data_IF_573506222703
#
_entry.id   IF_573506222703
#
_cell.length_a   1.000
_cell.length_b   1.000
_cell.length_c   1.000
_cell.angle_alpha   90.00
_cell.angle_beta   90.00
_cell.angle_gamma   90.00
#
_symmetry.space_group_name_H-M   'P 1'
#
loop_
_entity.id
_entity.type
_entity.pdbx_description
1 polymer ?
#
# COMPACT_ATOMS: atom_id res chain seq x y z
N UNK A 1 -0.24 21.89 -5.97
CA UNK A 1 -0.93 20.87 -6.16
C UNK A 1 -1.92 20.34 -4.99
N UNK A 2 -1.97 20.12 -4.17
CA UNK A 2 -3.05 19.79 -3.15
C UNK A 2 -2.66 20.64 -1.56
N UNK A 3 -2.84 21.51 -1.52
CA UNK A 3 -2.89 22.36 -0.60
C UNK A 3 -3.48 23.51 -0.59
N UNK A 4 -2.96 24.60 0.23
CA UNK A 4 -3.84 26.11 0.35
C UNK A 4 -3.18 26.95 -1.02
N UNK A 5 -3.27 27.73 -1.65
CA UNK A 5 -3.11 28.59 -2.75
C UNK A 5 -2.56 29.69 -2.02
N UNK A 6 -1.30 30.08 -1.71
CA UNK A 6 -0.85 31.42 -0.85
C UNK A 6 -1.60 32.48 -1.82
N UNK A 7 -1.93 32.87 -3.20
CA UNK A 7 -2.32 33.60 -3.24
C UNK A 7 -3.88 33.90 -3.57
N UNK A 8 -4.47 32.61 -4.21
CA UNK A 8 -5.88 32.91 -3.64
C UNK A 8 -6.61 32.51 -2.58
N UNK A 9 -5.79 31.83 -1.60
CA UNK A 9 -6.28 31.43 -0.46
C UNK A 9 -7.35 30.11 -0.54
N UNK A 10 -7.60 29.30 -1.88
CA UNK A 10 -8.54 28.46 -2.08
C UNK A 10 -7.77 27.13 -1.65
N UNK A 11 -8.28 26.14 -1.19
CA UNK A 11 -7.69 25.45 -0.08
C UNK A 11 -8.21 23.47 -1.55
N UNK A 12 -7.20 23.18 -1.92
CA UNK A 12 -7.28 21.95 -2.25
C UNK A 12 -6.74 20.67 -2.04
N UNK A 13 -6.64 20.65 -0.57
CA UNK A 13 -6.18 19.06 -0.06
C UNK A 13 -6.84 18.11 -0.01
N UNK A 14 -8.35 18.12 -0.55
CA UNK A 14 -9.11 17.22 -0.94
C UNK A 14 -8.26 16.19 -2.31
N UNK A 15 -7.58 16.89 -3.15
CA UNK A 15 -7.02 16.25 -3.92
C UNK A 15 -5.32 15.41 -3.68
N UNK A 16 -5.26 15.29 -2.19
CA UNK A 16 -4.46 13.75 -1.66
C UNK A 16 -5.71 12.87 -1.51
N UNK A 17 -6.70 12.68 -1.75
CA UNK A 17 -7.58 11.67 -1.74
C UNK A 17 -7.67 11.37 -3.01
N UNK A 18 -7.77 11.99 -4.36
CA UNK A 18 -7.69 11.86 -5.90
C UNK A 18 -6.44 10.97 -5.90
N UNK A 19 -5.00 11.40 -5.52
CA UNK A 19 -3.67 10.95 -5.95
C UNK A 19 -4.13 9.41 -5.15
N UNK A 20 -4.43 9.42 -3.91
CA UNK A 20 -4.65 8.17 -2.96
C UNK A 20 -5.15 6.86 -4.27
N UNK A 21 -6.20 7.50 -4.28
CA UNK A 21 -7.25 6.77 -5.24
C UNK A 21 -6.96 5.95 -6.32
N UNK A 22 -6.43 6.84 -7.31
CA UNK A 22 -5.27 6.35 -8.61
C UNK A 22 -4.61 5.84 -8.30
N UNK A 23 -3.85 5.72 -7.01
CA UNK A 23 -2.49 4.80 -6.63
C UNK A 23 -3.41 3.59 -6.97
N UNK A 24 -4.41 3.44 -5.84
CA UNK A 24 -4.43 2.34 -5.43
C UNK A 24 -5.36 1.52 -6.77
N UNK A 25 -6.43 2.35 -7.95
CA UNK A 25 -6.85 1.78 -8.42
C UNK A 25 -5.99 1.29 -9.89
N UNK A 26 -4.68 2.01 -9.95
CA UNK A 26 -4.07 1.30 -10.74
C UNK A 26 -3.10 0.40 -10.48
N UNK A 27 -2.93 0.23 -8.68
CA UNK A 27 -2.25 -1.08 -8.61
C UNK A 27 -3.13 -2.32 -8.59
N UNK A 28 -4.27 -1.95 -9.06
CA UNK A 28 -5.17 -3.83 -9.17
C UNK A 28 -5.42 -3.89 -10.92
N UNK A 29 -4.66 -3.11 -11.41
CA UNK A 29 -4.29 -3.09 -12.89
C UNK A 29 -2.84 -3.32 -13.55
N UNK A 30 -2.12 -2.74 -12.78
CA UNK A 30 -0.76 -3.25 -13.34
C UNK A 30 -0.26 -3.86 -12.24
N UNK A 31 1.02 -4.96 -12.84
CA UNK A 31 1.56 -5.77 -12.03
C UNK A 31 2.72 -4.87 -11.68
N UNK A 32 2.19 -4.04 -10.70
CA UNK A 32 3.54 -3.31 -9.72
C UNK A 32 2.31 -2.78 -8.08
N UNK A 33 3.51 -3.67 -7.58
CA UNK A 33 2.78 -3.29 -6.19
C UNK A 33 3.09 -2.21 -5.29
N UNK A 34 2.32 -1.58 -4.51
CA UNK A 34 2.75 -0.39 -3.75
C UNK A 34 3.58 -1.07 -2.60
N UNK A 35 4.95 -0.50 -1.80
CA UNK A 35 5.45 -1.00 -0.99
C UNK A 35 4.95 -0.06 -0.30
N UNK A 36 5.26 1.15 -0.53
CA UNK A 36 4.90 2.28 0.51
C UNK A 36 4.59 3.79 -0.09
N UNK A 37 3.86 4.71 0.30
CA UNK A 37 3.67 6.22 0.18
C UNK A 37 3.61 7.19 0.79
N UNK A 38 3.78 8.43 -0.30
CA UNK A 38 3.38 9.69 0.74
C UNK A 38 3.10 10.64 -0.21
N UNK A 39 1.54 11.34 0.11
CA UNK A 39 1.22 12.78 -0.37
C UNK A 39 1.12 13.69 0.34
N UNK A 40 1.61 14.81 -0.07
CA UNK A 40 2.46 15.58 1.09
C UNK A 40 1.44 17.22 -0.13
N UNK A 41 1.69 18.19 0.14
CA UNK A 41 0.50 18.89 -0.46
C UNK A 41 1.14 19.55 -1.71
N UNK A 42 2.52 19.29 -2.05
CA UNK A 42 3.16 19.83 -3.18
C UNK A 42 4.07 18.55 -4.12
N UNK A 43 4.46 17.68 -4.03
CA UNK A 43 4.61 16.12 -4.00
C UNK A 43 4.40 14.90 -3.49
N UNK A 44 4.30 13.76 -3.92
CA UNK A 44 4.26 12.69 -3.54
C UNK A 44 5.21 11.63 -3.33
N UNK A 45 5.58 10.42 -2.74
CA UNK A 45 6.29 9.42 -2.96
C UNK A 45 5.73 8.21 -3.14
N UNK A 46 6.77 7.25 -4.06
CA UNK A 46 6.19 6.08 -3.95
C UNK A 46 7.48 5.37 -4.01
N UNK A 47 7.02 4.00 -3.19
CA UNK A 47 8.50 2.80 -3.50
C UNK A 47 7.18 2.13 -4.08
N UNK A 48 7.89 1.16 -5.17
CA UNK A 48 6.94 0.49 -5.79
C UNK A 48 7.68 -1.16 -6.30
N UNK A 49 7.05 -2.13 -6.20
CA UNK A 49 7.88 -3.40 -7.06
C UNK A 49 7.56 -3.51 -7.97
N UNK A 50 8.25 -4.16 -8.73
CA UNK A 50 7.53 -4.04 -10.64
C UNK A 50 8.00 -5.52 -10.59
N UNK A 51 6.84 -6.50 -10.88
CA UNK A 51 6.26 -7.53 -10.65
C UNK A 51 6.30 -8.04 -12.29
N UNK A 52 7.63 -8.10 -12.76
CA UNK A 52 7.57 -8.76 -14.00
C UNK A 52 6.78 -10.61 -14.59
N UNK A 53 7.43 -11.25 -13.53
CA UNK A 53 6.89 -12.23 -13.56
C UNK A 53 5.57 -12.37 -13.44
N UNK A 54 4.48 -11.55 -12.80
CA UNK A 54 3.61 -11.85 -12.45
C UNK A 54 2.68 -11.55 -13.79
N UNK A 55 3.32 -10.48 -14.36
CA UNK A 55 3.04 -10.03 -15.82
C UNK A 55 3.29 -10.58 -17.16
N UNK A 56 4.23 -12.05 -16.82
CA UNK A 56 4.48 -13.09 -17.68
C UNK A 56 3.44 -14.08 -17.60
N UNK A 57 3.21 -14.12 -16.22
CA UNK A 57 2.06 -15.18 -15.88
C UNK A 57 0.53 -15.28 -16.56
N UNK A 58 0.46 -14.18 -16.60
CA UNK A 58 -1.17 -13.76 -17.15
C UNK A 58 -1.24 -14.06 -18.03
N UNK A 59 -2.42 -14.53 -18.22
CA UNK A 59 -2.58 -15.24 -19.69
C UNK A 59 -3.65 -13.93 -20.47
N UNK A 60 -3.81 -13.84 -21.88
CA UNK A 60 -4.29 -13.37 -22.71
C UNK A 60 -5.39 -12.71 -22.35
N UNK A 61 -6.61 -13.36 -22.17
CA UNK A 61 -7.50 -12.47 -21.37
C UNK A 61 -6.99 -12.24 -19.70
N UNK A 62 -6.43 -12.45 -18.53
CA UNK A 62 -6.32 -11.93 -17.66
C UNK A 62 -5.90 -10.57 -18.24
N UNK A 63 -4.91 -10.52 -19.11
CA UNK A 63 -4.31 -9.10 -19.78
C UNK A 63 -5.38 -7.99 -20.21
N UNK A 64 -6.04 -8.46 -20.90
CA UNK A 64 -7.65 -7.91 -20.97
C UNK A 64 -8.56 -7.36 -20.56
N UNK A 65 -8.47 -8.24 -19.42
CA UNK A 65 -9.33 -8.18 -18.07
C UNK A 65 -9.35 -6.44 -17.49
N UNK A 66 -7.47 -7.11 -17.46
CA UNK A 66 -7.13 -5.75 -16.37
C UNK A 66 -6.98 -4.67 -17.24
N UNK A 67 -6.49 -4.48 -18.31
CA UNK A 67 -6.64 -3.19 -19.32
C UNK A 67 -7.69 -2.56 -19.60
N UNK A 68 -9.00 -3.44 -19.67
CA UNK A 68 -10.45 -2.67 -19.71
C UNK A 68 -11.18 -2.16 -18.54
N UNK A 69 -10.04 -2.30 -17.00
CA UNK A 69 -10.85 -1.52 -15.98
C UNK A 69 -10.49 -0.04 -16.49
N UNK A 70 -10.09 0.40 -16.88
CA UNK A 70 -9.25 1.77 -16.65
C UNK A 70 -9.27 2.63 -18.19
N UNK A 71 -9.45 1.35 -19.58
CA UNK A 71 -9.40 1.45 -21.00
C UNK A 71 -10.35 0.72 -21.88
N UNK A 72 -11.15 1.75 -22.84
CA UNK A 72 -11.76 1.26 -23.99
C UNK A 72 -11.26 0.19 -24.58
N UNK A 73 -11.78 -1.00 -25.16
CA UNK A 73 -11.18 -1.71 -26.05
C UNK A 73 -11.61 -1.09 -27.19
N UNK A 74 -10.43 -2.07 -27.93
CA UNK A 74 -10.85 -1.57 -29.78
C UNK A 74 -11.14 -3.12 -30.16
N UNK A 75 -12.06 -2.57 -31.12
CA UNK A 75 -13.17 -3.43 -31.62
C UNK A 75 -12.37 -4.91 -31.84
N UNK A 76 -11.16 -4.90 -32.52
CA UNK A 76 -10.57 -6.23 -32.91
C UNK A 76 -10.47 -7.05 -31.30
N UNK A 77 -10.12 -6.39 -30.64
CA UNK A 77 -10.22 -7.77 -29.27
C UNK A 77 -11.67 -7.55 -28.28
N UNK A 78 -12.41 -6.63 -28.77
CA UNK A 78 -13.90 -6.54 -28.51
C UNK A 78 -14.18 -8.21 -29.29
N UNK A 79 -13.86 -8.79 -30.38
CA UNK A 79 -14.42 -9.48 -31.00
C UNK A 79 -13.55 -11.02 -30.74
N UNK A 80 -12.63 -10.42 -30.51
CA UNK A 80 -11.41 -12.02 -29.94
C UNK A 80 -11.86 -12.11 -28.39
N UNK A 81 -12.51 -11.10 -27.99
CA UNK A 81 -12.98 -11.98 -26.18
C UNK A 81 -14.96 -12.93 -26.39
N UNK A 82 -15.04 -12.39 -28.15
CA UNK A 82 -16.62 -12.94 -28.39
C UNK A 82 -15.94 -14.35 -29.16
N UNK A 83 -15.05 -15.20 -29.76
CA UNK A 83 -14.79 -15.73 -30.43
C UNK A 83 -15.18 -15.08 -31.91
N UNK A 84 -14.99 -13.88 -32.21
CA UNK A 84 -15.68 -13.37 -33.54
C UNK A 84 -14.54 -12.68 -34.65
N UNK A 85 -13.20 -13.62 -34.20
CA UNK A 85 -11.99 -13.29 -35.20
C UNK A 85 -12.30 -14.56 -36.23
N UNK A 86 -11.70 -13.92 -37.69
CA UNK A 86 -12.30 -15.31 -38.52
C UNK A 86 -10.79 -15.57 -39.36
N UNK A 87 -10.03 -14.51 -39.17
CA UNK A 87 -9.01 -14.92 -39.95
C UNK A 87 -7.62 -14.91 -39.38
N UNK A 88 -6.69 -15.51 -39.64
CA UNK A 88 -5.38 -15.42 -39.00
C UNK A 88 -4.32 -14.32 -38.97
N UNK A 89 -4.91 -13.43 -39.44
CA UNK A 89 -3.92 -12.09 -39.66
C UNK A 89 -4.63 -11.17 -38.64
N UNK A 90 -6.28 -11.08 -38.35
CA UNK A 90 -7.13 -10.33 -36.94
C UNK A 90 -6.53 -10.95 -35.80
N UNK A 91 -6.30 -12.30 -35.90
CA UNK A 91 -5.79 -13.04 -34.88
C UNK A 91 -4.16 -12.61 -34.26
N UNK A 92 -3.67 -12.67 -35.13
CA UNK A 92 -2.11 -12.18 -35.07
C UNK A 92 -2.17 -10.57 -34.83
N UNK A 93 -2.70 -10.00 -34.82
CA UNK A 93 -2.93 -8.23 -35.41
C UNK A 93 -3.32 -7.87 -33.83
N UNK A 94 -4.25 -8.95 -33.48
CA UNK A 94 -5.13 -8.88 -31.68
C UNK A 94 -4.11 -8.89 -30.82
N UNK A 95 -3.51 -10.21 -31.05
CA UNK A 95 -2.00 -10.75 -30.05
C UNK A 95 -0.99 -9.50 -30.01
N UNK A 96 -0.90 -9.50 -30.94
CA UNK A 96 0.40 -7.81 -30.95
C UNK A 96 -0.26 -6.38 -30.06
N UNK A 97 -1.77 -6.67 -30.09
CA UNK A 97 -2.15 -5.34 -28.87
C UNK A 97 -2.09 -5.83 -27.70
N UNK A 98 -1.84 -6.70 -27.39
CA UNK A 98 -2.74 -7.84 -26.11
C UNK A 98 -0.80 -7.83 -25.31
N UNK A 99 0.08 -8.44 -26.43
CA UNK A 99 1.36 -7.87 -25.97
C UNK A 99 1.74 -6.84 -25.29
N UNK A 100 1.47 -5.90 -26.38
CA UNK A 100 1.73 -4.31 -26.08
C UNK A 100 1.45 -4.05 -24.90
N UNK A 101 0.18 -4.34 -24.35
CA UNK A 101 -0.27 -4.32 -23.08
C UNK A 101 0.16 -5.19 -21.87
N UNK A 102 0.64 -5.76 -22.25
CA UNK A 102 1.01 -7.29 -21.18
C UNK A 102 2.80 -6.40 -20.80
N UNK A 103 3.35 -5.21 -21.64
CA UNK A 103 4.58 -4.94 -21.67
C UNK A 103 4.18 -3.58 -20.79
N UNK A 104 3.16 -3.19 -21.04
CA UNK A 104 2.60 -1.68 -20.40
C UNK A 104 2.61 -1.88 -18.39
N UNK A 105 1.66 -3.38 -18.04
CA UNK A 105 0.90 -3.40 -17.23
C UNK A 105 2.29 -3.72 -16.24
N UNK A 106 3.81 -3.62 -16.52
CA UNK A 106 4.72 -3.66 -15.46
C UNK A 106 5.84 -2.62 -15.75
N UNK A 107 5.13 -1.62 -16.74
CA UNK A 107 5.95 -0.64 -16.81
C UNK A 107 5.81 0.95 -15.75
N UNK A 108 6.95 1.23 -15.04
CA UNK A 108 6.91 2.15 -14.32
C UNK A 108 6.65 3.58 -15.02
N UNK A 109 7.14 3.80 -16.67
CA UNK A 109 6.91 5.13 -16.70
C UNK A 109 5.37 4.93 -17.27
N UNK A 110 4.81 3.86 -17.80
CA UNK A 110 3.04 3.89 -18.29
C UNK A 110 2.08 4.28 -16.85
N UNK A 111 2.19 3.67 -15.97
CA UNK A 111 1.86 3.88 -14.47
C UNK A 111 2.18 5.15 -14.12
N UNK A 112 3.01 6.20 -14.14
CA UNK A 112 3.37 7.14 -13.60
C UNK A 112 2.35 8.13 -14.92
N UNK A 113 2.59 7.96 -16.22
CA UNK A 113 1.71 8.60 -17.66
C UNK A 113 0.64 8.47 -16.61
N UNK A 114 -0.10 7.72 -16.92
CA UNK A 114 -1.53 7.39 -16.16
C UNK A 114 -1.89 7.95 -14.83
N UNK A 115 -1.17 7.92 -13.56
CA UNK A 115 -1.52 8.32 -12.68
C UNK A 115 -1.26 9.98 -12.66
N UNK A 116 -0.25 10.62 -13.40
CA UNK A 116 -0.05 12.18 -13.14
C UNK A 116 -1.33 12.66 -14.41
N UNK A 117 -1.31 12.01 -15.33
CA UNK A 117 -1.86 12.85 -16.45
C UNK A 117 -3.43 12.94 -15.57
N UNK A 118 -4.26 11.74 -15.45
CA UNK A 118 -5.75 11.95 -14.64
C UNK A 118 -5.71 13.43 -13.81
N UNK A 119 -4.42 13.18 -12.61
CA UNK A 119 -4.56 14.19 -11.67
C UNK A 119 -4.43 15.87 -12.64
N UNK A 120 -3.77 15.92 -13.45
CA UNK A 120 -3.68 16.77 -14.22
C UNK A 120 -4.91 17.40 -14.75
N UNK A 121 -5.23 16.54 -15.21
CA UNK A 121 -6.92 16.46 -16.05
C UNK A 121 -7.61 17.20 -15.29
N UNK A 122 -7.61 16.49 -13.99
CA UNK A 122 -8.73 16.72 -13.22
C UNK A 122 -8.56 18.22 -12.69
N UNK A 123 -7.09 18.31 -11.82
CA UNK A 123 -6.79 19.71 -11.56
C UNK A 123 -7.08 20.58 -12.50
N UNK A 124 -6.43 20.74 -13.58
CA UNK A 124 -7.12 21.67 -14.77
C UNK A 124 -8.42 21.74 -14.54
N UNK A 125 -9.21 20.91 -15.33
CA UNK A 125 -10.85 21.44 -15.15
C UNK A 125 -11.60 21.55 -14.09
N UNK A 126 -11.02 21.41 -12.63
CA UNK A 126 -11.29 22.24 -11.39
C UNK A 126 -11.19 23.56 -11.58
N UNK A 127 -9.92 23.92 -11.95
CA UNK A 127 -9.94 25.38 -11.80
C UNK A 127 -9.55 25.93 -13.43
N UNK A 128 -10.81 25.35 -14.33
CA UNK A 128 -10.96 25.99 -15.61
C UNK A 128 -9.62 26.41 -16.63
N UNK A 129 -8.68 25.43 -16.69
CA UNK A 129 -7.49 25.90 -16.88
C UNK A 129 -6.51 25.00 -17.76
N UNK A 130 -5.72 25.37 -18.48
CA UNK A 130 -5.03 24.84 -19.55
C UNK A 130 -3.28 25.30 -19.58
N UNK A 131 -2.95 23.79 -19.23
CA UNK A 131 -1.41 23.97 -19.18
C UNK A 131 -0.97 22.84 -18.75
N UNK A 132 0.45 23.08 -18.58
CA UNK A 132 1.25 22.40 -17.47
C UNK A 132 0.98 22.55 -16.10
N UNK A 133 0.39 21.00 -14.96
CA UNK A 133 0.11 20.75 -14.10
C UNK A 133 1.32 20.53 -12.84
N UNK A 134 2.39 19.66 -13.72
CA UNK A 134 3.45 19.00 -13.17
C UNK A 134 4.75 19.97 -13.47
N UNK A 135 5.30 20.21 -12.12
CA UNK A 135 6.61 20.92 -12.82
C UNK A 135 7.64 19.98 -13.51
N UNK A 136 7.89 18.92 -13.81
CA UNK A 136 8.79 18.31 -13.98
C UNK A 136 7.95 16.44 -14.48
N UNK A 137 9.50 16.20 -15.08
CA UNK A 137 9.22 14.32 -15.47
C UNK A 137 9.22 13.85 -13.46
N UNK A 138 8.51 13.05 -13.56
CA UNK A 138 9.13 12.24 -12.39
C UNK A 138 10.63 11.45 -12.31
N UNK A 139 10.90 11.46 -11.02
CA UNK A 139 12.42 10.68 -10.98
C UNK A 139 12.27 9.48 -10.01
N UNK A 140 13.04 8.47 -10.32
CA UNK A 140 13.34 7.23 -10.31
C UNK A 140 14.37 6.45 -9.80
N UNK A 141 14.48 5.94 -8.87
CA UNK A 141 16.18 5.18 -8.26
C UNK A 141 15.65 4.15 -7.97
N UNK A 142 16.54 3.11 -8.49
CA UNK A 142 16.52 1.92 -7.89
C UNK A 142 17.03 1.61 -6.53
N UNK A 143 16.58 0.31 -5.88
CA UNK A 143 16.44 0.01 -4.99
C UNK A 143 16.96 -1.24 -5.03
N UNK A 144 18.45 -1.58 -4.29
CA UNK A 144 19.30 -2.43 -5.32
C UNK A 144 19.37 -4.00 -3.94
N UNK A 145 18.92 -3.58 -2.45
CA UNK A 145 18.50 -4.84 -2.04
C UNK A 145 17.42 -4.11 -0.92
N UNK A 146 17.57 -5.68 0.23
CA UNK A 146 16.25 -4.93 1.24
C UNK A 146 16.76 -3.66 2.03
N UNK A 147 17.90 -3.56 2.17
CA UNK A 147 17.99 -2.81 3.02
C UNK A 147 17.61 -1.18 2.53
N UNK A 148 18.03 -1.10 1.44
CA UNK A 148 17.73 -0.36 0.23
C UNK A 148 16.00 0.42 0.37
N UNK A 149 15.39 -1.04 0.29
CA UNK A 149 14.18 -1.34 0.41
C UNK A 149 13.36 -0.82 2.19
N UNK A 150 13.74 -1.07 3.08
CA UNK A 150 13.56 -0.88 4.26
C UNK A 150 13.76 0.86 4.37
N UNK A 151 14.88 1.23 4.27
CA UNK A 151 15.25 2.59 4.11
C UNK A 151 14.13 3.66 3.42
N UNK A 152 14.18 3.40 2.09
CA UNK A 152 13.47 4.04 1.05
C UNK A 152 11.75 4.12 1.94
N UNK A 153 10.72 2.69 2.58
CA UNK A 153 10.17 3.12 2.72
C UNK A 153 9.74 3.82 3.69
N UNK A 154 10.94 3.95 4.93
CA UNK A 154 11.00 4.51 6.11
C UNK A 154 10.94 6.22 5.95
N UNK A 155 11.76 6.66 5.24
CA UNK A 155 11.88 7.72 4.35
C UNK A 155 10.70 8.38 3.97
N UNK A 156 9.38 7.77 2.96
CA UNK A 156 8.57 8.08 2.17
C UNK A 156 7.63 8.04 3.78
N UNK A 157 7.80 6.80 4.50
CA UNK A 157 6.48 7.23 5.66
C UNK A 157 6.79 8.00 6.28
N UNK A 158 7.78 8.54 7.15
CA UNK A 158 8.46 9.75 7.62
C UNK A 158 7.84 11.04 7.25
N UNK A 159 7.80 11.27 5.63
CA UNK A 159 8.35 12.14 5.20
C UNK A 159 6.67 13.52 5.73
N UNK A 160 5.38 13.40 6.01
CA UNK A 160 4.67 14.35 6.98
C UNK A 160 5.35 14.52 7.95
N UNK A 161 5.72 13.73 9.01
CA UNK A 161 6.39 13.91 10.28
C UNK A 161 7.96 14.81 10.05
N UNK A 162 8.81 14.69 8.55
CA UNK A 162 9.76 15.48 8.56
C UNK A 162 9.68 16.65 8.22
N UNK A 163 8.40 16.86 7.48
CA UNK A 163 7.85 18.32 7.05
C UNK A 163 7.30 19.40 8.48
N UNK A 164 7.44 18.50 9.45
CA UNK A 164 5.89 18.99 10.48
C UNK A 164 4.89 19.11 10.53
N UNK A 165 4.53 18.33 9.47
CA UNK A 165 2.84 17.93 9.20
C UNK A 165 2.48 17.37 10.15
N UNK A 166 2.89 16.64 10.69
CA UNK A 166 2.05 14.94 11.50
C UNK A 166 3.86 14.86 12.63
N UNK A 167 2.91 15.27 13.70
CA UNK A 167 3.32 14.74 14.99
C UNK A 167 4.02 13.72 15.10
N UNK A 168 3.34 12.77 14.81
CA UNK A 168 4.29 11.37 15.15
C UNK A 168 3.72 10.09 13.31
N UNK A 169 4.43 9.25 13.42
CA UNK A 169 3.98 8.29 12.20
C UNK A 169 2.39 7.65 11.88
N UNK A 170 1.73 7.62 13.26
CA UNK A 170 0.20 7.25 13.38
C UNK A 170 -0.07 8.56 12.65
N UNK A 171 -0.38 9.92 13.17
CA UNK A 171 -0.92 10.83 12.70
C UNK A 171 -0.45 11.43 10.83
N UNK A 172 0.28 10.87 10.43
CA UNK A 172 0.59 11.07 8.69
C UNK A 172 -0.31 10.81 8.11
N UNK A 173 -1.15 11.64 7.82
CA UNK A 173 -2.42 11.42 6.85
C UNK A 173 -2.07 10.94 5.18
N UNK A 174 -2.79 9.91 4.61
CA UNK A 174 -2.49 10.12 3.27
C UNK A 174 -0.68 9.51 3.29
N UNK A 175 -0.32 8.36 3.92
CA UNK A 175 0.48 7.28 3.88
C UNK A 175 0.29 5.83 4.29
N UNK A 176 1.44 5.60 3.43
CA UNK A 176 1.09 4.00 3.68
C UNK A 176 1.44 3.26 5.14
N UNK A 177 2.52 4.11 6.39
CA UNK A 177 2.15 3.59 7.48
C UNK A 177 0.59 3.83 8.31
N UNK A 178 0.19 5.27 7.74
CA UNK A 178 -1.11 5.02 8.22
C UNK A 178 -1.75 4.33 7.82
N UNK A 179 -1.85 4.09 6.73
CA UNK A 179 -2.83 3.09 5.98
C UNK A 179 -2.47 1.23 6.63
N UNK A 180 -1.60 1.13 6.97
CA UNK A 180 -1.23 -0.15 7.46
C UNK A 180 -1.72 -0.23 9.14
N UNK A 181 -1.55 0.77 9.78
CA UNK A 181 -2.08 0.85 11.35
C UNK A 181 -3.46 1.05 11.01
N UNK A 182 -4.08 1.51 10.43
CA UNK A 182 -5.71 1.76 10.27
C UNK A 182 -6.02 -0.04 10.32
N UNK A 183 -5.44 -0.67 8.80
CA UNK A 183 -6.15 -2.15 8.57
C UNK A 183 -5.22 -2.89 10.34
N UNK A 184 -4.16 -2.74 10.61
CA UNK A 184 -4.07 -3.45 11.97
C UNK A 184 -4.88 -3.12 12.58
N UNK A 185 -5.39 -1.99 13.32
CA UNK A 185 -6.47 -1.53 14.19
C UNK A 185 -7.75 -2.08 13.70
N UNK A 186 -8.16 -2.45 13.01
CA UNK A 186 -9.43 -3.16 12.02
C UNK A 186 -9.13 -4.90 11.69
N UNK A 187 -7.48 -5.41 12.80
CA UNK A 187 -7.47 -6.60 12.22
C UNK A 187 -7.49 -7.37 11.05
N UNK A 188 -7.02 -6.50 9.90
CA UNK A 188 -7.05 -6.96 8.75
C UNK A 188 -5.29 -6.87 8.68
N UNK A 189 -4.98 -8.34 8.18
CA UNK A 189 -3.67 -8.94 7.89
C UNK A 189 -2.94 -7.70 6.71
N UNK A 190 -3.41 -7.46 5.93
CA UNK A 190 -2.73 -6.26 5.20
C UNK A 190 -3.66 -5.36 4.74
N UNK A 191 -3.00 -3.79 4.54
CA UNK A 191 -3.79 -2.74 3.96
C UNK A 191 -4.14 -2.95 2.78
N UNK A 192 -5.55 -2.29 2.52
CA UNK A 192 -5.64 -2.55 0.86
C UNK A 192 -4.89 -1.68 0.20
N UNK A 193 -4.36 -2.46 -1.20
CA UNK A 193 -4.13 -1.98 -2.28
C UNK A 193 -2.39 -1.87 -1.95
N UNK A 194 -1.95 -2.40 -0.44
CA UNK A 194 -0.55 -2.46 -0.41
C UNK A 194 -0.02 -3.87 -0.49
N UNK A 195 1.31 -3.71 -0.46
CA UNK A 195 2.07 -5.22 -0.92
C UNK A 195 2.54 -5.70 0.61
N UNK A 196 1.88 -6.79 0.66
CA UNK A 196 1.44 -7.19 2.19
C UNK A 196 3.09 -7.70 2.60
N UNK A 197 3.69 -7.76 3.88
CA UNK A 197 4.73 -7.83 4.56
C UNK A 197 4.58 -9.40 5.18
N UNK A 198 4.99 -10.33 4.87
CA UNK A 198 5.45 -11.58 4.43
C UNK A 198 6.39 -12.17 5.57
N UNK A 199 7.30 -11.22 6.24
CA UNK A 199 8.18 -11.93 7.40
C UNK A 199 9.49 -11.79 6.60
N UNK A 200 10.10 -13.17 7.81
CA UNK A 200 11.70 -13.47 7.60
C UNK A 200 10.76 -14.81 6.48
N UNK A 201 11.43 -14.73 4.55
CA UNK A 201 11.82 -16.04 3.90
C UNK A 201 11.25 -17.06 4.52
N UNK A 202 10.46 -18.29 4.69
CA UNK A 202 10.63 -19.40 4.81
C UNK A 202 11.17 -19.88 3.88
N UNK A 203 11.93 -21.32 3.47
CA UNK A 203 12.22 -21.84 1.82
C UNK A 203 11.08 -21.62 1.02
N UNK A 204 9.54 -21.27 1.02
CA UNK A 204 8.98 -20.76 0.34
C UNK A 204 9.23 -19.40 -0.51
N UNK A 205 9.01 -19.36 -1.96
CA UNK A 205 8.96 -18.03 -2.17
C UNK A 205 7.27 -17.66 -2.00
N UNK A 206 7.62 -16.73 -1.11
CA UNK A 206 5.98 -15.72 -0.69
C UNK A 206 6.33 -14.13 -1.90
N UNK A 207 5.31 -14.26 -2.02
CA UNK A 207 5.28 -12.84 -2.72
C UNK A 207 4.94 -11.43 -2.30
N UNK A 208 5.83 -10.56 -2.02
CA UNK A 208 6.00 -9.52 -0.46
C UNK A 208 6.97 -9.08 -0.25
N UNK A 209 6.57 -8.11 0.53
CA UNK A 209 7.66 -7.06 1.31
C UNK A 209 8.48 -7.99 2.85
N UNK A 210 9.95 -8.47 2.47
CA UNK A 210 10.48 -9.47 3.20
C UNK A 210 11.03 -9.11 4.82
N UNK A 211 10.03 -8.16 5.00
CA UNK A 211 10.18 -8.23 6.66
C UNK A 211 8.69 -8.52 7.50
N UNK A 212 8.82 -8.53 8.62
CA UNK A 212 7.74 -8.29 9.74
C UNK A 212 7.19 -7.09 9.94
N UNK A 213 6.17 -6.35 9.56
CA UNK A 213 5.66 -5.51 9.98
C UNK A 213 6.09 -4.59 11.32
N UNK A 214 6.10 -5.43 12.24
CA UNK A 214 6.11 -5.11 13.60
C UNK A 214 7.70 -4.20 14.01
N UNK A 215 8.73 -5.35 12.92
CA UNK A 215 10.27 -4.84 12.57
C UNK A 215 10.47 -3.35 12.30
N UNK A 216 9.36 -3.62 10.85
CA UNK A 216 9.29 -2.48 10.17
C UNK A 216 8.93 -0.95 11.15
N UNK A 217 7.73 -1.41 11.59
CA UNK A 217 7.46 -0.21 12.61
C UNK A 217 8.29 0.28 13.98
N UNK A 218 8.89 -0.55 14.17
CA UNK A 218 9.89 -0.65 14.98
C UNK A 218 10.91 0.48 14.20
N UNK A 219 11.41 -0.32 13.06
CA UNK A 219 12.36 0.73 12.35
C UNK A 219 11.96 1.89 12.21
N UNK A 220 10.59 2.48 11.74
CA UNK A 220 10.00 3.31 11.93
C UNK A 220 10.03 4.96 12.94
N UNK A 221 9.97 4.15 14.06
CA UNK A 221 9.82 4.86 15.13
C UNK A 221 11.58 5.13 15.82
N UNK A 222 12.43 4.50 15.54
CA UNK A 222 13.36 4.72 16.01
C UNK A 222 14.30 5.34 14.91
N UNK A 223 13.82 5.58 13.53
CA UNK A 223 14.00 6.54 12.41
C UNK A 223 13.89 7.92 12.53
N UNK A 224 11.97 7.98 13.07
CA UNK A 224 11.84 9.25 13.29
C UNK A 224 12.44 10.36 14.59
N UNK A 225 12.58 9.35 15.81
CA UNK A 225 13.32 10.22 16.80
C UNK A 225 15.12 10.35 16.38
N UNK A 226 15.50 10.28 14.94
CA UNK A 226 17.14 10.76 14.99
C UNK A 226 16.58 11.94 14.63
N UNK A 227 17.42 12.74 15.34
CA UNK A 227 18.19 14.04 14.69
C UNK A 227 18.32 14.59 13.76
N UNK A 228 17.74 15.74 13.06
CA UNK A 228 18.32 15.87 11.44
C UNK A 228 17.88 16.99 11.57
N UNK A 229 18.99 18.55 11.40
CA UNK A 229 19.48 19.50 11.34
C UNK A 229 18.31 20.36 10.56
N UNK A 230 17.28 21.07 10.68
CA UNK A 230 16.15 21.56 9.55
C UNK A 230 14.83 21.19 9.86
N UNK A 231 14.70 19.18 10.28
CA UNK A 231 13.73 18.61 9.85
C UNK A 231 13.10 18.54 11.39
N UNK A 232 11.99 18.12 11.81
CA UNK A 232 10.95 17.60 12.73
C UNK A 232 11.43 16.34 13.16
N UNK A 233 11.39 15.74 14.31
CA UNK A 233 11.63 14.85 14.79
C UNK A 233 10.93 14.18 16.13
N UNK A 234 10.74 13.15 16.18
CA UNK A 234 10.65 12.33 17.50
C UNK A 234 10.70 12.87 18.59
N UNK A 235 9.89 13.32 19.46
CA UNK A 235 10.87 13.74 21.05
C UNK A 235 10.84 12.19 22.05
N UNK A 236 12.10 12.05 22.47
CA UNK A 236 12.60 11.13 23.67
C UNK A 236 11.36 10.87 24.49
N UNK A 237 10.76 12.08 24.88
CA UNK A 237 9.81 11.36 25.96
C UNK A 237 8.58 10.78 25.33
N UNK A 238 8.18 10.62 23.99
CA UNK A 238 7.22 9.83 23.47
C UNK A 238 6.94 8.42 23.62
N UNK A 239 6.36 7.47 24.16
CA UNK A 239 6.30 6.13 24.24
C UNK A 239 6.69 5.01 22.92
N UNK A 240 7.37 4.08 22.92
CA UNK A 240 7.58 3.44 21.73
C UNK A 240 6.30 3.23 21.14
N UNK A 241 6.42 2.95 19.30
CA UNK A 241 5.59 2.90 18.94
C UNK A 241 4.21 1.91 19.25
N UNK A 242 5.05 0.31 19.53
CA UNK A 242 4.43 -0.76 19.73
C UNK A 242 3.38 -0.53 20.92
N UNK A 243 4.18 0.47 21.86
CA UNK A 243 3.12 0.89 23.52
C UNK A 243 1.84 1.94 23.19
N UNK A 244 2.25 2.83 22.17
CA UNK A 244 1.42 3.74 21.27
C UNK A 244 0.43 3.60 21.00
N UNK A 245 0.40 1.93 19.72
CA UNK A 245 -0.68 1.42 19.18
C UNK A 245 -1.20 0.52 20.25
N UNK A 246 -0.89 0.20 21.61
CA UNK A 246 -2.02 -0.67 22.73
C UNK A 246 -1.52 -1.84 22.21
N UNK A 247 -0.60 -2.43 21.08
CA UNK A 247 -0.50 -3.66 20.57
C UNK A 247 -0.14 -4.61 21.62
N UNK A 248 -1.00 -5.35 22.13
CA UNK A 248 -1.08 -6.27 22.46
C UNK A 248 0.26 -6.47 24.21
N UNK A 249 0.88 -5.39 24.16
CA UNK A 249 2.20 -5.50 25.54
C UNK A 249 1.45 -5.66 26.63
N UNK A 250 -0.07 -4.92 26.81
CA UNK A 250 -0.67 -5.16 28.35
C UNK A 250 -1.22 -6.52 28.54
N UNK A 251 -2.02 -6.52 27.03
CA UNK A 251 -2.59 -8.42 26.96
C UNK A 251 -1.66 -9.45 26.98
N UNK A 252 -0.67 -9.28 26.12
CA UNK A 252 0.63 -10.45 26.46
C UNK A 252 1.42 -10.35 27.50
N UNK A 253 1.65 -9.21 28.22
CA UNK A 253 2.44 -9.35 29.38
C UNK A 253 0.89 -9.97 30.79
N UNK A 254 -0.15 -9.55 30.71
CA UNK A 254 -0.76 -10.22 31.42
C UNK A 254 -1.32 -11.97 31.19
N UNK A 255 -1.06 -12.48 29.62
CA UNK A 255 -1.11 -13.66 29.23
C UNK A 255 0.08 -14.07 29.73
N UNK A 256 1.53 -13.66 29.79
CA UNK A 256 2.81 -14.71 30.12
C UNK A 256 2.59 -14.27 32.12
N UNK A 257 1.92 -13.96 32.18
CA UNK A 257 1.70 -13.82 33.87
C UNK A 257 0.81 -14.08 34.50
N UNK A 258 -0.43 -14.27 34.18
CA UNK A 258 -1.45 -14.57 34.42
C UNK A 258 -2.19 -15.83 33.65
N UNK A 259 -1.25 -16.71 32.61
CA UNK A 259 -1.69 -18.04 32.38
C UNK A 259 -1.61 -19.14 32.79
N UNK A 260 -0.58 -19.13 34.03
CA UNK A 260 -0.63 -20.45 35.34
C UNK A 260 -1.36 -19.94 36.53
N UNK A 261 -2.27 -18.62 36.31
CA UNK A 261 -2.44 -18.03 37.86
C UNK A 261 -4.41 -18.03 37.54
N UNK A 262 -4.57 -18.67 36.57
CA UNK A 262 -6.14 -18.57 35.84
C UNK A 262 -6.34 -20.04 35.20
N UNK A 263 -8.18 -20.53 35.79
CA UNK A 263 -8.38 -21.62 35.62
C UNK A 263 -9.13 -21.74 33.81
N UNK A 264 -7.94 -20.76 32.87
CA UNK A 264 -7.91 -20.36 31.49
C UNK A 264 -7.46 -21.92 30.99
N UNK A 265 -8.63 -21.99 30.33
CA UNK A 265 -8.66 -23.95 29.42
C UNK A 265 -7.95 -23.02 28.25
N UNK A 266 -8.01 -22.27 27.32
CA UNK A 266 -7.85 -22.03 25.92
C UNK A 266 -7.11 -20.21 26.23
N UNK A 267 -6.52 -19.76 25.46
CA UNK A 267 -6.38 -18.13 24.96
C UNK A 267 -5.91 -17.92 23.47
N UNK A 268 -7.33 -16.89 23.23
CA UNK A 268 -7.66 -16.79 22.20
C UNK A 268 -8.10 -15.68 21.62
N UNK A 269 -8.88 -15.47 20.19
CA UNK A 269 -9.87 -14.23 20.47
C UNK A 269 -11.43 -14.58 20.54
N UNK A 270 -12.10 -14.34 20.92
CA UNK A 270 -13.50 -14.75 20.65
C UNK A 270 -14.36 -15.72 19.44
N UNK A 271 -13.64 -15.12 18.30
CA UNK A 271 -14.04 -15.63 17.47
C UNK A 271 -13.62 -16.67 17.24
N UNK A 272 -12.30 -17.68 17.64
CA UNK A 272 -11.57 -19.12 17.41
C UNK A 272 -12.44 -19.94 18.67
N UNK A 273 -12.77 -19.32 19.63
CA UNK A 273 -13.68 -20.67 20.70
C UNK A 273 -14.39 -21.19 20.13
N UNK A 274 -15.67 -20.92 19.38
CA UNK A 274 -16.24 -22.23 18.94
C UNK A 274 -15.94 -23.69 18.47
N UNK A 275 -14.84 -22.90 17.26
CA UNK A 275 -14.04 -24.08 16.27
C UNK A 275 -13.11 -24.85 17.74
N UNK A 276 -12.81 -24.02 18.64
CA UNK A 276 -11.90 -24.80 19.62
C UNK A 276 -12.85 -25.53 20.66
N UNK A 277 -13.68 -25.70 21.04
CA UNK A 277 -14.98 -25.63 21.56
C UNK A 277 -15.21 -27.14 21.09
N UNK A 278 -15.30 -27.06 19.78
CA UNK A 278 -15.85 -28.49 18.87
C UNK A 278 -14.36 -29.28 18.41
N UNK A 279 -13.01 -29.00 18.41
CA UNK A 279 -12.05 -29.57 18.19
C UNK A 279 -11.45 -30.06 19.49
N UNK A 280 -11.81 -29.26 20.60
CA UNK A 280 -11.42 -29.84 22.05
C UNK A 280 -12.53 -31.05 23.01
N UNK A 281 -13.29 -31.02 22.10
CA UNK A 281 -14.87 -32.13 22.95
C UNK A 281 -14.84 -31.50 24.26
N UNK A 282 -14.66 -29.90 24.30
CA UNK A 282 -15.30 -29.86 25.75
C UNK A 282 -16.60 -29.06 25.99
N UNK A 283 -17.73 -29.18 26.51
CA UNK A 283 -18.65 -28.28 27.20
C UNK A 283 -18.65 -26.93 27.46
N UNK A 284 -17.75 -26.72 27.85
CA UNK A 284 -17.04 -25.39 28.45
C UNK A 284 -15.44 -24.91 27.94
N UNK A 285 -15.41 -23.73 27.40
CA UNK A 285 -14.05 -23.11 27.67
C UNK A 285 -13.91 -21.52 28.23
N UNK A 286 -12.89 -22.00 29.17
CA UNK A 286 -12.46 -20.78 30.00
C UNK A 286 -11.50 -20.15 28.99
N UNK A 287 -12.23 -18.95 27.95
CA UNK A 287 -10.89 -18.25 27.49
C UNK A 287 -10.25 -17.30 28.09
N UNK A 288 -9.11 -17.35 28.01
CA UNK A 288 -8.21 -15.98 28.26
C UNK A 288 -8.13 -15.27 27.09
N UNK A 289 -9.14 -13.91 27.02
CA UNK A 289 -8.96 -13.19 25.56
C UNK A 289 -7.76 -12.57 24.97
N UNK A 290 -7.49 -12.45 24.04
CA UNK A 290 -6.49 -11.46 23.79
C UNK A 290 -6.83 -10.34 22.78
N UNK A 291 -8.11 -10.47 22.22
CA UNK A 291 -9.03 -9.34 22.10
C UNK A 291 -9.16 -8.55 22.92
N UNK A 292 -8.67 -7.48 23.45
CA UNK A 292 -9.23 -6.58 24.60
C UNK A 292 -8.55 -5.08 24.33
#
# INVERSE_FOLDING_TARGET
MCGIDPLTKQNFEHRREWIKNKIYALSQVYCIDICAYAIMSNHYHLVVHINRDKAAALSDHEVVERWQREHKLPSIVSRWLLGQLTTKAETEACLLIIDSWRSRLWSLSWFMKELNFDIACQANREEDCKGHFWESRFKSQALLDEQALAAAMAYVDLNPLRAGIAKTPETSEFTSIQARLKALNHQQETAPCLHPFIGNPTNEKLDGIPFRLMDYLELVDWSARQFREGKAYLGAGVPPILQRLNLNQRTWLKVCTELERHRSTAVGCLCTVELARSHLNKKRIHLFRLDG
#
